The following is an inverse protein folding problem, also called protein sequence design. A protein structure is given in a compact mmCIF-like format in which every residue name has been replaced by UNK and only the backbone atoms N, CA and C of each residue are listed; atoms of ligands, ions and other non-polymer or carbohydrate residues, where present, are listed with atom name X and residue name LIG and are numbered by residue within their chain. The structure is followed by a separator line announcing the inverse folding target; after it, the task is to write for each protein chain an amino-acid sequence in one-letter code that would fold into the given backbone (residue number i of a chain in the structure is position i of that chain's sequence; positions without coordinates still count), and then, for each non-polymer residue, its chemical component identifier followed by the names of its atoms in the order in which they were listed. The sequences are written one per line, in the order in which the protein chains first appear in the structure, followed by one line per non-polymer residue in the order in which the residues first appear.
data_IF_744228979343
#
_entry.id   IF_744228979343
#
_cell.length_a   1.000
_cell.length_b   1.000
_cell.length_c   1.000
_cell.angle_alpha   90.00
_cell.angle_beta   90.00
_cell.angle_gamma   90.00
#
_symmetry.space_group_name_H-M   'P 1'
#
loop_
_entity.id
_entity.type
_entity.pdbx_description
1 polymer ?
#
# COMPACT_ATOMS: atom_id res chain seq x y z
N UNK A 1 -2.97 -10.05 1.93
CA UNK A 1 -2.19 -9.21 1.07
C UNK A 1 -1.15 -10.32 1.28
N UNK A 2 -0.31 -10.76 0.04
CA UNK A 2 0.79 -11.53 -0.10
C UNK A 2 1.98 -10.69 -0.26
N UNK A 3 2.82 -11.33 0.96
CA UNK A 3 3.85 -10.41 0.78
C UNK A 3 4.87 -11.60 0.74
N UNK A 4 6.56 -11.65 0.41
CA UNK A 4 7.56 -12.76 0.44
C UNK A 4 6.89 -14.17 0.15
N UNK A 5 5.64 -14.77 -0.27
CA UNK A 5 5.31 -15.74 -0.93
C UNK A 5 4.17 -16.34 0.11
N UNK A 6 4.03 -15.23 1.70
CA UNK A 6 2.94 -15.39 2.69
C UNK A 6 1.85 -14.68 2.89
N UNK A 7 0.85 -14.89 2.96
CA UNK A 7 -0.44 -14.37 3.13
C UNK A 7 -0.88 -13.43 4.60
N UNK A 8 -0.68 -12.43 4.58
CA UNK A 8 -0.86 -11.53 5.61
C UNK A 8 -2.20 -11.12 5.56
N UNK A 9 -2.87 -11.06 6.71
CA UNK A 9 -3.88 -10.02 7.21
C UNK A 9 -3.78 -8.88 6.99
N UNK A 10 -5.00 -7.64 6.87
CA UNK A 10 -4.57 -6.22 6.52
C UNK A 10 -3.77 -5.75 8.22
N UNK A 11 -4.51 -6.20 9.15
CA UNK A 11 -4.48 -5.79 10.57
C UNK A 11 -3.17 -6.61 11.50
N UNK A 12 -2.10 -7.34 11.07
CA UNK A 12 -1.26 -7.75 11.14
C UNK A 12 0.29 -6.64 10.05
N UNK A 13 0.30 -6.20 9.41
CA UNK A 13 0.48 -5.50 8.36
C UNK A 13 0.55 -4.19 9.13
N UNK A 14 -0.41 -3.52 9.61
CA UNK A 14 -0.97 -2.38 10.14
C UNK A 14 -0.09 -2.29 11.67
N UNK A 15 -0.35 -3.53 12.32
CA UNK A 15 0.83 -3.49 13.50
C UNK A 15 2.20 -4.11 12.92
N UNK A 16 2.50 -4.23 12.43
CA UNK A 16 3.98 -4.65 12.00
C UNK A 16 4.61 -2.87 11.77
N UNK A 17 3.28 -2.30 10.42
CA UNK A 17 3.89 -1.16 10.56
C UNK A 17 4.24 0.15 11.63
N UNK A 18 3.01 -0.02 12.56
CA UNK A 18 3.47 0.76 13.75
C UNK A 18 4.65 0.39 14.48
N UNK A 19 4.87 -1.13 14.77
CA UNK A 19 6.13 -1.13 15.49
C UNK A 19 7.54 -0.38 14.84
N UNK A 20 7.30 -0.93 13.12
CA UNK A 20 8.68 -0.08 12.83
C UNK A 20 8.43 1.62 12.93
N UNK A 21 7.17 2.00 13.78
CA UNK A 21 7.03 3.60 13.99
C UNK A 21 6.10 4.32 13.05
N UNK A 22 5.52 3.60 12.06
CA UNK A 22 4.41 4.87 11.36
C UNK A 22 2.89 5.11 11.79
N UNK A 23 3.09 6.03 11.37
CA UNK A 23 1.37 6.50 11.99
C UNK A 23 0.36 6.14 10.80
N UNK A 24 -0.48 4.95 11.50
CA UNK A 24 -1.61 5.26 10.02
C UNK A 24 -2.87 6.00 10.49
N UNK A 25 -3.02 6.58 9.12
CA UNK A 25 -3.87 7.37 9.70
C UNK A 25 -5.41 7.64 7.45
N UNK A 26 -6.44 7.43 8.35
CA UNK A 26 -7.89 7.32 7.99
C UNK A 26 -7.59 8.06 6.67
N UNK A 27 -7.35 7.80 5.29
CA UNK A 27 -7.18 8.33 3.85
C UNK A 27 -8.10 8.03 3.30
N UNK A 28 -8.72 9.04 2.57
CA UNK A 28 -9.71 8.79 1.04
C UNK A 28 -9.19 9.15 -0.25
N UNK A 29 -9.38 8.47 -0.78
CA UNK A 29 -8.98 8.41 -2.49
C UNK A 29 -9.68 7.85 -3.13
N UNK A 30 -9.58 7.90 -4.49
CA UNK A 30 -10.44 7.62 -5.68
C UNK A 30 -9.56 6.92 -6.67
N UNK A 31 -10.02 5.99 -7.20
CA UNK A 31 -9.83 4.98 -8.69
C UNK A 31 -10.57 5.64 -9.86
N UNK A 32 -9.69 6.28 -10.87
CA UNK A 32 -10.11 6.54 -12.09
C UNK A 32 -10.46 5.08 -12.71
N UNK A 33 -11.27 4.84 -13.19
CA UNK A 33 -11.28 4.00 -14.03
C UNK A 33 -12.17 4.55 -15.26
N UNK A 34 -11.07 4.37 -16.57
CA UNK A 34 -11.41 4.53 -17.82
C UNK A 34 -12.66 3.42 -18.28
N UNK A 35 -13.83 4.54 -18.52
CA UNK A 35 -15.15 3.32 -19.34
C UNK A 35 -14.97 3.36 -20.72
N UNK A 36 -15.33 2.59 -21.85
CA UNK A 36 -15.10 2.09 -23.13
C UNK A 36 -15.64 4.20 -23.53
N UNK A 37 -14.64 4.78 -24.43
CA UNK A 37 -14.71 6.00 -24.65
C UNK A 37 -14.11 6.79 -23.94
N UNK A 38 -14.77 8.54 -23.86
CA UNK A 38 -13.87 9.31 -22.91
C UNK A 38 -14.47 9.82 -21.44
N UNK A 39 -15.18 8.58 -21.08
CA UNK A 39 -15.86 8.40 -19.38
C UNK A 39 -14.88 8.39 -18.74
N UNK A 40 -14.43 9.19 -17.90
CA UNK A 40 -13.93 8.51 -16.10
C UNK A 40 -14.74 8.66 -15.24
N UNK A 41 -14.71 7.43 -14.72
CA UNK A 41 -15.68 7.11 -13.27
C UNK A 41 -14.81 7.30 -12.25
N UNK A 42 -15.00 8.23 -11.47
CA UNK A 42 -14.30 8.38 -9.96
C UNK A 42 -14.95 7.37 -8.55
N UNK A 43 -14.11 6.01 -8.85
CA UNK A 43 -14.16 5.42 -7.54
C UNK A 43 -13.48 5.57 -6.58
N UNK A 44 -14.93 6.55 -5.43
CA UNK A 44 -14.05 7.04 -4.26
C UNK A 44 -13.79 5.70 -3.37
N UNK A 45 -12.86 5.36 -2.42
CA UNK A 45 -12.70 4.40 -1.33
C UNK A 45 -11.74 4.93 -0.19
N UNK A 46 -12.03 4.71 1.08
CA UNK A 46 -11.32 4.32 2.31
C UNK A 46 -10.63 3.94 2.65
N UNK A 47 -8.87 4.01 2.71
CA UNK A 47 -8.33 3.31 2.79
C UNK A 47 -7.33 3.80 3.61
N UNK A 48 -6.34 3.44 4.45
CA UNK A 48 -5.41 3.77 5.15
C UNK A 48 -3.89 4.13 4.97
N UNK A 49 -3.46 5.23 5.24
CA UNK A 49 -1.95 5.55 4.99
C UNK A 49 -1.36 5.31 6.36
N UNK A 50 -0.07 4.44 5.76
CA UNK A 50 1.33 4.55 6.95
C UNK A 50 2.46 5.65 6.81
N UNK A 51 2.19 6.73 7.57
CA UNK A 51 2.84 7.99 7.36
C UNK A 51 4.28 7.70 8.53
N UNK A 52 5.62 8.67 8.15
CA UNK A 52 6.68 8.10 9.05
C UNK A 52 6.68 9.72 9.54
N UNK A 53 6.81 9.71 10.57
CA UNK A 53 7.30 11.44 11.05
C UNK A 53 6.44 12.61 10.39
N UNK A 54 6.97 13.53 9.76
CA UNK A 54 5.80 14.52 9.48
C UNK A 54 5.54 14.63 7.67
N UNK A 55 5.21 13.30 7.32
CA UNK A 55 4.79 13.08 5.89
C UNK A 55 3.82 13.41 5.32
N UNK A 56 2.80 13.69 4.59
CA UNK A 56 1.43 13.80 4.12
C UNK A 56 0.84 12.21 4.07
N UNK A 57 -0.56 12.31 4.49
CA UNK A 57 -0.65 10.73 3.67
C UNK A 57 -1.11 10.98 2.22
N UNK A 58 -1.13 9.92 1.17
CA UNK A 58 -0.90 10.64 -0.02
C UNK A 58 -0.82 9.04 -0.65
N UNK A 59 -1.49 8.60 -1.75
CA UNK A 59 -1.36 7.78 -2.38
C UNK A 59 -0.18 6.53 -2.76
N UNK A 60 1.16 7.03 -2.59
CA UNK A 60 2.22 6.64 -2.12
C UNK A 60 2.08 6.17 -0.89
N UNK A 61 2.28 6.68 0.36
CA UNK A 61 2.13 6.02 1.48
C UNK A 61 0.93 4.98 1.75
N UNK A 62 0.06 4.40 1.02
CA UNK A 62 -0.96 3.82 1.09
C UNK A 62 -0.73 2.92 1.82
N UNK A 63 -1.07 2.15 3.13
CA UNK A 63 -0.52 1.08 3.57
C UNK A 63 0.36 0.24 2.59
N UNK A 64 -0.56 -0.75 2.21
CA UNK A 64 -0.42 -1.86 1.36
C UNK A 64 1.14 -1.66 0.31
N UNK A 65 1.23 -0.24 0.07
CA UNK A 65 2.14 0.27 -0.76
C UNK A 65 3.65 0.02 0.03
N UNK A 66 3.77 1.00 0.94
CA UNK A 66 4.34 1.11 2.21
C UNK A 66 4.94 -0.56 2.45
N UNK A 67 3.76 -1.26 2.91
CA UNK A 67 4.06 -2.75 3.49
C UNK A 67 4.94 -3.58 2.42
N UNK A 68 4.43 -2.93 0.75
CA UNK A 68 5.44 -4.12 -0.29
C UNK A 68 6.87 -3.19 -0.09
N UNK A 69 7.12 -2.34 0.20
CA UNK A 69 7.98 -1.42 -0.24
C UNK A 69 9.21 -1.92 1.22
N UNK A 70 8.33 -1.95 2.37
CA UNK A 70 9.38 -2.30 3.21
C UNK A 70 9.48 -3.47 4.01
N UNK A 71 8.58 -4.67 3.37
CA UNK A 71 8.67 -6.13 3.94
C UNK A 71 8.91 -7.12 1.98
N UNK A 72 8.64 -6.46 1.38
CA UNK A 72 9.22 -7.32 0.18
C UNK A 72 10.75 -7.34 -0.22
N UNK A 73 11.15 -8.27 0.66
CA UNK A 73 13.07 -8.21 0.57
C UNK A 73 13.03 -8.61 -1.43
N UNK A 74 13.52 -7.80 -1.39
CA UNK A 74 14.04 -8.06 -3.16
C UNK A 74 14.44 -9.45 -3.62
N UNK A 75 13.67 -10.01 -4.65
CA UNK A 75 13.46 -11.58 -5.08
C UNK A 75 14.55 -11.01 -6.19
N UNK A 76 15.87 -10.84 -5.64
CA UNK A 76 17.15 -11.31 -6.69
C UNK A 76 16.55 -12.24 -7.70
N UNK A 77 15.97 -12.04 -9.02
CA UNK A 77 16.17 -13.34 -10.23
C UNK A 77 17.30 -13.97 -9.60
N UNK A 78 17.00 -15.44 -9.68
CA UNK A 78 18.58 -16.12 -9.93
C UNK A 78 18.66 -16.07 -11.31
N UNK A 79 19.97 -15.74 -11.70
CA UNK A 79 20.32 -15.89 -12.49
C UNK A 79 20.59 -17.59 -12.92
N UNK A 80 19.79 -17.92 -13.95
CA UNK A 80 19.72 -18.89 -15.12
C UNK A 80 21.37 -19.56 -15.46
N UNK A 81 21.99 -20.73 -15.03
CA UNK A 81 23.40 -20.91 -15.14
C UNK A 81 22.75 -21.55 -16.94
#
# INVERSE_FOLDING_TARGET
MKINGFEYSKSEILEALRKKGYMILPFRTYHERAMHGSLFIKEWFHTECAVKGDELPSDDNIWSNVAIKEFQTGFTKPKLI
#
